data_IF_013498429086
#
_entry.id   IF_013498429086
#
_cell.length_a   1.000
_cell.length_b   1.000
_cell.length_c   1.000
_cell.angle_alpha   90.00
_cell.angle_beta   90.00
_cell.angle_gamma   90.00
#
_symmetry.space_group_name_H-M   'P 1'
#
loop_
_entity.id
_entity.type
_entity.pdbx_description
1 polymer ?
#
# COMPACT_ATOMS: atom_id res chain seq x y z
N UNK A 1 2.80 -19.61 1.38
CA UNK A 1 1.99 -20.09 2.34
C UNK A 1 2.52 -19.83 3.56
N UNK A 2 4.09 -19.74 4.03
CA UNK A 2 4.20 -18.93 5.42
C UNK A 2 3.58 -16.96 5.41
N UNK A 3 3.93 -16.65 4.20
CA UNK A 3 3.54 -15.38 4.35
C UNK A 3 2.16 -14.89 4.40
N UNK A 4 0.76 -15.82 4.46
CA UNK A 4 -0.67 -15.96 4.16
C UNK A 4 -0.47 -16.38 5.98
N UNK A 5 0.09 -17.06 6.39
CA UNK A 5 -0.31 -16.90 8.40
C UNK A 5 -0.22 -16.09 8.83
N UNK A 6 1.39 -15.53 8.58
CA UNK A 6 1.96 -14.65 9.22
C UNK A 6 0.92 -12.63 8.90
N UNK A 7 0.12 -13.15 7.63
CA UNK A 7 -0.77 -11.66 7.23
C UNK A 7 -2.25 -11.87 7.93
N UNK A 8 -2.48 -12.66 7.73
CA UNK A 8 -4.41 -12.33 9.02
C UNK A 8 -3.71 -11.98 10.64
N UNK A 9 -2.75 -12.46 11.64
CA UNK A 9 -2.64 -11.69 12.78
C UNK A 9 -2.14 -10.28 12.31
N UNK A 10 -1.53 -10.25 11.79
CA UNK A 10 -1.00 -8.62 11.22
C UNK A 10 -2.03 -7.69 10.42
N UNK A 11 -3.29 -8.24 10.39
CA UNK A 11 -4.16 -7.18 9.45
C UNK A 11 -4.86 -7.14 11.00
N UNK A 12 -5.27 -7.91 11.69
CA UNK A 12 -5.96 -7.72 12.69
C UNK A 12 -5.27 -6.55 13.45
N UNK A 13 -3.76 -6.15 13.89
CA UNK A 13 -3.24 -6.03 14.61
C UNK A 13 -3.34 -4.34 14.25
N UNK A 14 -3.03 -4.75 12.75
CA UNK A 14 -3.23 -3.31 11.97
C UNK A 14 -4.77 -2.15 12.08
N UNK A 15 -5.55 -3.53 12.03
CA UNK A 15 -7.22 -2.84 11.85
C UNK A 15 -7.17 -2.39 13.70
N UNK A 16 -6.91 -3.14 14.76
CA UNK A 16 -6.82 -2.20 15.88
C UNK A 16 -6.17 -1.02 15.97
N UNK A 17 -4.64 -1.20 15.65
CA UNK A 17 -3.99 0.15 15.78
C UNK A 17 -4.71 1.16 14.81
N UNK A 18 -5.80 0.78 13.78
CA UNK A 18 -6.30 2.05 13.23
C UNK A 18 -7.27 2.75 13.63
N UNK A 19 -8.11 1.53 14.63
CA UNK A 19 -9.49 2.12 15.42
C UNK A 19 -9.02 3.00 16.33
N UNK A 20 -7.54 2.59 16.96
CA UNK A 20 -7.11 3.77 18.31
C UNK A 20 -6.37 5.32 17.71
N UNK A 21 -5.58 4.80 16.86
CA UNK A 21 -4.76 6.14 16.05
C UNK A 21 -4.99 6.72 14.89
N UNK A 22 -6.39 6.67 14.45
CA UNK A 22 -6.81 6.56 13.42
C UNK A 22 -6.34 6.33 12.11
N UNK A 23 -7.19 6.15 10.75
CA UNK A 23 -7.11 5.45 9.68
C UNK A 23 -6.06 6.32 8.72
N UNK A 24 -6.28 7.37 8.74
CA UNK A 24 -4.98 8.43 8.09
C UNK A 24 -3.87 7.92 8.64
N UNK A 25 -3.11 7.70 9.45
CA UNK A 25 -2.36 7.99 10.32
C UNK A 25 -1.74 6.85 10.06
N UNK A 26 -2.26 5.57 10.11
CA UNK A 26 -1.98 4.37 9.71
C UNK A 26 -1.85 3.76 8.35
N UNK A 27 -2.59 4.90 7.25
CA UNK A 27 -1.90 4.45 5.88
C UNK A 27 -0.93 5.43 5.48
N UNK A 28 -0.62 6.62 6.50
CA UNK A 28 0.88 6.71 5.87
C UNK A 28 1.53 6.87 6.42
N UNK A 29 1.78 6.19 7.13
CA UNK A 29 3.08 4.90 7.83
C UNK A 29 3.08 3.96 6.89
N UNK A 30 2.55 3.08 6.17
CA UNK A 30 2.44 2.03 5.76
C UNK A 30 3.28 2.41 5.01
N UNK A 31 2.73 3.86 3.89
CA UNK A 31 3.10 4.13 2.26
C UNK A 31 4.42 4.50 2.23
N UNK A 32 4.69 5.36 3.82
CA UNK A 32 6.01 5.48 3.64
C UNK A 32 7.16 4.63 4.09
N UNK A 33 6.44 3.56 4.77
CA UNK A 33 7.22 2.31 5.00
C UNK A 33 7.46 1.35 3.52
N UNK A 34 6.49 1.36 2.76
CA UNK A 34 6.87 0.65 1.16
C UNK A 34 7.77 2.00 0.30
N UNK A 35 7.55 2.97 0.86
CA UNK A 35 8.62 3.90 0.06
C UNK A 35 9.91 4.05 0.72
N UNK A 36 10.11 3.44 1.40
CA UNK A 36 11.60 2.97 2.22
C UNK A 36 12.21 1.47 1.93
N UNK A 37 11.34 0.59 1.98
CA UNK A 37 11.13 -0.57 1.76
C UNK A 37 11.83 -1.12 0.07
N UNK A 38 11.02 0.10 -0.60
CA UNK A 38 11.60 -0.05 -2.31
C UNK A 38 12.58 -0.48 -2.86
N UNK A 39 13.79 0.17 -2.38
CA UNK A 39 15.07 0.18 -2.37
C UNK A 39 15.98 -1.28 -1.93
N UNK A 40 15.94 -1.50 -0.75
CA UNK A 40 15.74 -2.90 0.03
C UNK A 40 15.42 -3.90 -0.99
N UNK A 41 13.94 -3.70 -1.42
CA UNK A 41 13.36 -4.67 -2.09
C UNK A 41 13.95 -5.30 -2.96
N UNK A 42 14.53 -4.20 -3.89
CA UNK A 42 14.88 -4.23 -5.60
C UNK A 42 16.20 -4.64 -4.88
N UNK A 43 17.01 -4.09 -4.31
CA UNK A 43 18.55 -5.05 -4.48
C UNK A 43 18.43 -6.66 -3.39
N UNK A 44 17.99 -6.40 -2.52
CA UNK A 44 17.32 -8.15 -1.99
C UNK A 44 17.04 -9.21 -3.41
N UNK A 45 16.44 -8.52 -4.38
CA UNK A 45 15.78 -9.30 -5.39
C UNK A 45 17.15 -9.66 -6.40
N UNK A 46 17.83 -8.48 -6.66
CA UNK A 46 19.57 -8.21 -7.83
C UNK A 46 20.21 -9.76 -6.81
N UNK A 47 20.16 -9.63 -5.38
CA UNK A 47 21.13 -10.38 -4.51
C UNK A 47 21.00 -12.40 -4.93
N UNK A 48 19.89 -12.44 -5.83
CA UNK A 48 19.41 -14.09 -6.23
C UNK A 48 19.10 -14.82 -4.95
N UNK A 49 19.37 -14.59 -4.08
CA UNK A 49 19.29 -15.46 -2.89
C UNK A 49 18.09 -15.46 -2.18
N UNK A 50 17.72 -17.33 -2.89
CA UNK A 50 16.18 -16.92 -2.65
C UNK A 50 15.77 -17.07 -0.88
N UNK A 51 16.40 -16.98 0.15
CA UNK A 51 16.33 -16.71 1.57
C UNK A 51 15.73 -15.26 1.49
N UNK A 52 17.07 -14.07 1.20
CA UNK A 52 16.71 -12.70 1.40
C UNK A 52 15.96 -12.14 1.26
N UNK A 53 15.35 -12.71 -0.58
CA UNK A 53 13.96 -12.50 -1.16
C UNK A 53 12.66 -12.64 -0.65
N UNK A 54 12.88 -13.75 0.11
CA UNK A 54 11.83 -13.98 0.66
C UNK A 54 11.48 -13.30 1.59
N UNK A 55 12.70 -13.12 2.60
CA UNK A 55 12.63 -12.31 4.10
C UNK A 55 12.20 -10.98 3.67
N UNK A 56 12.55 -10.24 2.61
CA UNK A 56 12.13 -8.62 2.54
C UNK A 56 10.73 -8.93 1.37
N UNK A 57 10.64 -9.64 1.30
CA UNK A 57 9.05 -10.26 0.62
C UNK A 57 8.17 -10.06 1.79
N UNK A 58 8.34 -10.79 2.65
CA UNK A 58 7.76 -10.86 4.11
C UNK A 58 7.10 -10.10 4.67
N UNK A 59 8.84 -8.93 4.81
CA UNK A 59 8.44 -7.80 5.85
C UNK A 59 7.54 -6.62 4.77
N UNK A 60 8.22 -6.79 3.60
CA UNK A 60 7.09 -5.62 2.80
C UNK A 60 5.52 -5.91 2.68
N UNK A 61 5.20 -6.99 2.62
CA UNK A 61 3.99 -8.14 2.62
C UNK A 61 3.12 -7.36 4.16
N UNK A 62 4.12 -8.34 5.07
CA UNK A 62 3.43 -8.11 6.30
C UNK A 62 3.45 -6.47 6.99
N UNK A 63 4.21 -5.92 6.79
CA UNK A 63 3.72 -4.43 7.45
C UNK A 63 3.63 -3.51 6.43
N UNK A 64 4.10 -3.20 5.25
CA UNK A 64 3.87 -2.43 4.50
C UNK A 64 2.21 -2.03 3.77
N UNK A 65 1.79 -3.57 2.84
CA UNK A 65 1.28 -3.74 2.64
C UNK A 65 -0.43 -4.32 3.13
N UNK A 66 -0.01 -5.12 4.39
CA UNK A 66 -0.88 -5.37 5.00
C UNK A 66 -1.75 -4.08 5.97
N UNK A 67 -0.79 -3.00 6.39
CA UNK A 67 -1.22 -1.85 7.07
C UNK A 67 -2.32 -0.92 5.73
N UNK A 68 -1.85 -1.05 4.99
CA UNK A 68 -2.82 -0.30 3.94
C UNK A 68 -3.98 -1.13 3.70
N UNK A 69 -3.75 -2.27 3.23
CA UNK A 69 -5.17 -3.13 2.92
C UNK A 69 -5.67 -3.41 4.01
N UNK A 70 -5.57 -3.27 4.94
CA UNK A 70 -6.41 -3.63 6.78
C UNK A 70 -7.10 -2.24 6.89
N UNK A 71 -7.00 -0.91 6.18
CA UNK A 71 -7.18 0.17 6.67
C UNK A 71 -8.17 1.08 5.27
N UNK A 72 -7.71 0.56 4.29
CA UNK A 72 -8.02 1.28 2.88
C UNK A 72 -9.92 0.97 2.71
N UNK A 73 -10.91 -0.29 3.07
CA UNK A 73 -11.83 -0.44 3.14
C UNK A 73 -12.94 1.56 3.90
N UNK A 74 -11.77 0.88 5.15
CA UNK A 74 -12.87 1.81 6.10
C UNK A 74 -12.27 3.39 6.32
N UNK A 75 -11.09 3.59 5.48
CA UNK A 75 -11.18 4.65 5.22
C UNK A 75 -11.47 5.48 3.90
N UNK A 76 -11.61 4.82 2.59
CA UNK A 76 -12.85 4.70 1.57
C UNK A 76 -14.18 4.92 1.97
N UNK A 77 -14.47 4.42 2.45
CA UNK A 77 -15.99 4.21 3.16
C UNK A 77 -16.06 5.43 3.61
N UNK A 78 -15.19 5.96 4.54
CA UNK A 78 -15.44 7.23 5.37
C UNK A 78 -16.04 8.43 4.18
N UNK A 79 -15.21 8.81 3.58
CA UNK A 79 -14.87 9.50 2.43
C UNK A 79 -16.27 10.02 1.65
N UNK A 80 -17.03 8.85 1.57
CA UNK A 80 -18.21 9.08 0.80
C UNK A 80 -19.53 9.70 1.81
N UNK A 81 -20.34 9.88 1.09
CA UNK A 81 -22.03 10.50 2.22
C UNK A 81 -22.60 9.16 1.61
N UNK A 82 -23.12 8.47 2.96
CA UNK A 82 -24.05 7.50 3.67
C UNK A 82 -25.00 6.88 1.93
N UNK A 83 -26.06 7.82 1.28
CA UNK A 83 -26.65 6.95 0.49
C UNK A 83 -25.34 6.16 -0.93
N UNK A 84 -24.40 7.00 -1.17
CA UNK A 84 -23.15 6.46 -1.89
C UNK A 84 -22.14 6.10 -1.60
N UNK A 85 -22.19 5.41 -0.34
CA UNK A 85 -21.00 5.18 0.54
C UNK A 85 -20.19 3.52 -0.67
N UNK A 86 -21.18 3.12 -0.60
CA UNK A 86 -20.67 1.64 -0.99
C UNK A 86 -20.16 2.23 -2.24
N UNK A 87 -21.04 1.70 -3.28
CA UNK A 87 -20.88 2.10 -4.92
C UNK A 87 -19.79 3.46 -5.19
N UNK A 88 -20.19 4.81 -4.21
CA UNK A 88 -18.43 5.63 -4.25
C UNK A 88 -17.26 4.99 -4.19
N UNK A 89 -17.12 4.26 -2.74
CA UNK A 89 -16.03 3.54 -2.49
C UNK A 89 -15.49 2.18 -3.69
N UNK A 90 -16.09 1.74 -3.90
CA UNK A 90 -16.10 0.19 -5.46
C UNK A 90 -15.59 0.92 -6.02
N UNK A 91 -16.30 1.65 -6.59
CA UNK A 91 -15.83 2.22 -8.22
C UNK A 91 -14.52 3.18 -8.18
N UNK A 92 -14.18 3.98 -6.64
CA UNK A 92 -13.26 4.72 -6.79
C UNK A 92 -11.84 3.54 -6.78
N UNK A 93 -12.38 2.50 -6.08
CA UNK A 93 -11.33 1.45 -5.77
C UNK A 93 -11.04 0.51 -6.86
N UNK A 94 -12.21 0.62 -7.70
CA UNK A 94 -11.79 -0.50 -8.76
C UNK A 94 -11.22 0.32 -10.29
N UNK A 95 -11.48 1.33 -10.44
CA UNK A 95 -11.07 2.61 -11.60
C UNK A 95 -9.09 2.57 -10.59
N UNK A 96 -9.05 3.26 -9.75
CA UNK A 96 -8.09 3.00 -9.03
C UNK A 96 -7.37 1.56 -9.39
N UNK A 97 -7.82 0.79 -9.25
CA UNK A 97 -7.09 -0.63 -9.60
C UNK A 97 -6.75 -0.95 -10.79
N UNK A 98 -7.71 -0.28 -11.96
CA UNK A 98 -7.32 -0.78 -13.06
C UNK A 98 -6.72 0.71 -13.80
N UNK A 99 -6.44 1.77 -13.00
CA UNK A 99 -5.58 2.34 -14.20
C UNK A 99 -4.00 2.67 -13.35
N UNK A 100 -4.18 2.55 -11.80
CA UNK A 100 -3.13 2.67 -11.78
C UNK A 100 -2.37 0.96 -11.71
N UNK A 101 -3.36 0.00 -11.20
CA UNK A 101 -2.44 -1.81 -10.82
C UNK A 101 -2.33 -1.93 -12.16
N UNK A 102 -3.22 -1.98 -13.00
CA UNK A 102 -3.48 -2.46 -14.38
C UNK A 102 -1.87 -1.92 -15.29
N UNK A 103 -1.61 -0.74 -15.37
CA UNK A 103 -0.66 -0.34 -16.33
C UNK A 103 0.56 -0.32 -15.46
N UNK A 104 0.75 -0.47 -14.24
CA UNK A 104 1.83 -0.29 -13.54
C UNK A 104 2.78 -1.71 -14.22
N UNK A 105 2.69 -2.52 -14.23
CA UNK A 105 3.66 -3.59 -15.26
C UNK A 105 3.99 -3.26 -16.22
N UNK A 106 3.35 -2.39 -17.19
CA UNK A 106 3.67 -1.89 -18.92
C UNK A 106 4.56 -0.52 -17.96
N UNK A 107 3.95 0.34 -17.59
CA UNK A 107 4.98 1.39 -17.15
C UNK A 107 6.40 0.78 -16.76
N UNK A 108 6.23 -0.17 -15.44
CA UNK A 108 7.68 -0.74 -15.23
C UNK A 108 8.54 -1.15 -16.02
N UNK A 109 7.76 -1.97 -17.07
CA UNK A 109 8.75 -2.52 -18.34
C UNK A 109 9.14 -1.42 -18.88
N UNK A 110 8.73 -0.44 -19.20
CA UNK A 110 9.04 0.71 -20.32
C UNK A 110 10.23 1.38 -19.81
N UNK A 111 9.82 1.65 -18.20
CA UNK A 111 10.99 2.22 -17.47
C UNK A 111 12.37 1.64 -17.39
N UNK A 112 12.14 0.40 -17.49
CA UNK A 112 13.02 -0.84 -17.32
C UNK A 112 14.01 -0.61 -18.27
N UNK A 113 13.29 -0.78 -19.83
CA UNK A 113 13.87 -0.64 -20.94
C UNK A 113 14.55 0.19 -21.57
N UNK A 114 14.65 1.49 -20.56
CA UNK A 114 15.09 2.92 -21.00
C UNK A 114 16.41 3.28 -20.55
N UNK A 115 16.80 2.25 -19.21
CA UNK A 115 18.05 2.50 -18.65
C UNK A 115 18.80 1.00 -18.06
N UNK A 116 19.02 -0.07 -19.76
CA UNK A 116 19.54 -0.95 -19.42
C UNK A 116 19.16 -1.88 -18.39
N UNK A 117 18.10 -2.00 -18.19
CA UNK A 117 17.60 -3.25 -17.14
C UNK A 117 17.79 -2.64 -15.95
N UNK A 118 17.91 -1.42 -16.08
CA UNK A 118 18.40 -1.12 -14.37
C UNK A 118 17.03 -0.82 -13.55
N UNK A 119 16.99 -1.91 -11.91
CA UNK A 119 16.13 -2.05 -11.34
C UNK A 119 15.21 -0.25 -10.84
N UNK A 120 16.64 0.38 -10.26
CA UNK A 120 16.86 1.77 -9.99
C UNK A 120 15.37 2.66 -10.04
N UNK A 121 15.21 3.12 -11.75
CA UNK A 121 13.93 3.19 -12.13
C UNK A 121 12.25 3.06 -11.74
N UNK A 122 12.64 1.88 -11.56
CA UNK A 122 11.32 0.71 -11.26
C UNK A 122 11.14 1.34 -9.64
N UNK A 123 12.01 1.01 -9.30
CA UNK A 123 11.68 1.08 -7.48
C UNK A 123 11.84 2.80 -7.25
N UNK A 124 12.36 3.70 -7.72
CA UNK A 124 12.09 5.27 -8.33
C UNK A 124 10.59 5.84 -8.29
N UNK A 125 9.93 5.34 -9.39
CA UNK A 125 8.63 5.20 -9.63
C UNK A 125 7.48 4.24 -8.00
N UNK A 126 7.94 3.74 -7.80
CA UNK A 126 7.33 3.18 -6.55
C UNK A 126 7.36 3.90 -5.70
N UNK A 127 8.44 4.32 -5.40
CA UNK A 127 8.92 5.75 -4.32
C UNK A 127 7.65 6.84 -4.39
N UNK A 128 7.78 7.28 -5.87
CA UNK A 128 7.17 8.47 -6.42
C UNK A 128 5.43 7.89 -6.07
N UNK A 129 4.95 7.12 -6.58
CA UNK A 129 3.79 6.36 -6.20
C UNK A 129 3.09 6.24 -4.77
N UNK A 130 3.94 5.75 -3.94
CA UNK A 130 4.07 5.73 -2.57
C UNK A 130 3.88 7.10 -2.41
N UNK A 131 4.65 8.01 -2.09
CA UNK A 131 4.85 9.30 -1.55
C UNK A 131 3.81 10.27 -2.25
N UNK A 132 3.29 10.01 -3.37
CA UNK A 132 1.64 10.41 -3.85
C UNK A 132 0.46 10.03 -3.06
N UNK A 133 0.86 8.82 -2.74
CA UNK A 133 -0.37 8.17 -1.80
C UNK A 133 -0.24 8.49 -0.37
N UNK A 134 0.47 8.70 0.45
CA UNK A 134 0.47 9.52 1.48
C UNK A 134 0.25 10.75 1.24
N UNK A 135 0.62 11.75 0.46
CA UNK A 135 0.49 13.17 -0.03
C UNK A 135 -0.77 13.21 0.00
N UNK A 136 -1.64 12.40 -0.85
CA UNK A 136 -3.26 12.50 -0.90
C UNK A 136 -3.50 11.91 0.21
N UNK A 137 -3.30 10.68 1.27
CA UNK A 137 -3.94 10.48 2.29
C UNK A 137 -3.68 11.76 3.38
N UNK A 138 -2.95 12.76 2.95
CA UNK A 138 -2.56 13.88 4.18
C UNK A 138 -3.61 14.91 3.81
N UNK A 139 -4.12 15.34 2.68
CA UNK A 139 -5.36 15.77 2.32
C UNK A 139 -6.22 15.13 2.52
N UNK A 140 -6.47 13.96 2.34
CA UNK A 140 -7.99 13.29 2.70
C UNK A 140 -8.37 13.94 4.40
N UNK A 141 -9.62 14.03 4.49
CA UNK A 141 -10.40 13.84 5.92
C UNK A 141 -9.94 13.22 6.82
N UNK A 142 -9.74 12.88 7.97
CA UNK A 142 -9.88 11.99 9.39
C UNK A 142 -11.43 11.83 9.57
N UNK A 143 -11.54 10.22 8.67
CA UNK A 143 -12.88 9.69 9.41
C UNK A 143 -13.09 9.20 10.70
N UNK A 144 -12.95 10.06 10.97
CA UNK A 144 -13.48 9.38 12.96
C UNK A 144 -14.93 8.93 12.59
N UNK A 145 -14.99 7.64 12.80
CA UNK A 145 -15.75 6.27 13.11
C UNK A 145 -16.67 7.10 14.45
N UNK A 146 -18.37 7.68 13.94
CA UNK A 146 -19.01 7.82 15.40
C UNK A 146 -19.07 6.77 16.14
N UNK A 147 -18.06 7.06 17.23
CA UNK A 147 -18.46 6.64 18.60
C UNK A 147 -18.47 7.39 19.17
N UNK A 148 -19.63 8.35 19.46
CA UNK A 148 -20.31 8.57 20.32
C UNK A 148 -21.31 7.81 21.03
N UNK A 149 -21.68 7.61 22.66
CA UNK A 149 -22.43 6.07 22.90
C UNK A 149 -24.03 7.20 22.39
#
# INVERSE_FOLDING_TARGET
MFTCLLAYPMHVLFGIMSDRRGCRQVYIFGALFVAEMAFPFFWLLESRSLILMTMGYVLLINIGHNSLNAVQPSFFAGLFHPPVRYSGSSIGAQLGAVVAGGFTPFIAKALSAVYDNSWTLVAGYVVLTALASAFAAKIAPETVLPHSP
#
